data_IF_675959331278
#
_entry.id   IF_675959331278
#
_cell.length_a   1.000
_cell.length_b   1.000
_cell.length_c   1.000
_cell.angle_alpha   90.00
_cell.angle_beta   90.00
_cell.angle_gamma   90.00
#
_symmetry.space_group_name_H-M   'P 1'
#
loop_
_entity.id
_entity.type
_entity.pdbx_description
1 polymer ?
#
# COMPACT_ATOMS: atom_id res chain seq x y z
N UNK A 1 28.29 -7.61 17.43
CA UNK A 1 27.11 -7.60 16.88
C UNK A 1 26.28 -8.99 17.29
N UNK A 2 25.18 -8.29 18.07
CA UNK A 2 24.24 -9.40 18.37
C UNK A 2 23.35 -9.98 17.31
N UNK A 3 23.23 -11.09 16.42
CA UNK A 3 22.92 -11.10 15.41
C UNK A 3 20.96 -11.25 16.03
N UNK A 4 20.43 -10.24 15.50
CA UNK A 4 18.38 -10.39 15.94
C UNK A 4 18.08 -10.82 14.94
N UNK A 5 16.93 -11.75 14.78
CA UNK A 5 16.02 -12.30 14.09
C UNK A 5 14.73 -11.72 13.95
N UNK A 6 14.26 -11.46 12.80
CA UNK A 6 12.51 -10.52 12.83
C UNK A 6 12.43 -11.32 11.36
N UNK A 7 10.80 -11.82 11.97
CA UNK A 7 9.92 -12.11 10.84
C UNK A 7 9.47 -11.43 10.06
N UNK A 8 9.66 -10.08 10.00
CA UNK A 8 9.20 -8.78 9.28
C UNK A 8 9.52 -9.37 7.81
N UNK A 9 10.80 -9.64 7.19
CA UNK A 9 11.06 -9.91 5.77
C UNK A 9 10.00 -11.02 5.68
N UNK A 10 9.99 -11.97 6.34
CA UNK A 10 9.17 -13.21 6.04
C UNK A 10 7.98 -12.92 5.74
N UNK A 11 7.11 -12.21 6.05
CA UNK A 11 5.71 -11.83 6.34
C UNK A 11 5.78 -11.06 5.14
N UNK A 12 6.39 -9.62 4.80
CA UNK A 12 6.49 -9.59 3.47
C UNK A 12 6.53 -10.69 2.53
N UNK A 13 7.01 -11.41 1.93
CA UNK A 13 7.43 -12.24 1.42
C UNK A 13 5.99 -12.77 0.76
N UNK A 14 5.37 -13.11 2.23
CA UNK A 14 3.58 -13.62 2.00
C UNK A 14 2.93 -12.87 0.79
N UNK A 15 3.27 -11.56 1.10
CA UNK A 15 2.60 -10.57 -0.60
C UNK A 15 2.17 -10.97 -1.69
N UNK A 16 3.46 -12.30 -2.31
CA UNK A 16 3.32 -12.95 -3.22
C UNK A 16 2.54 -13.97 -3.21
N UNK A 17 1.93 -14.57 -2.31
CA UNK A 17 0.93 -15.35 -1.91
C UNK A 17 -0.28 -15.09 -1.85
N UNK A 18 -0.44 -14.17 -2.01
CA UNK A 18 -2.06 -13.27 -1.75
C UNK A 18 -2.64 -13.21 -3.54
N UNK A 19 -3.31 -13.56 -3.90
CA UNK A 19 -4.16 -13.23 -4.88
C UNK A 19 -5.06 -12.30 -4.99
N UNK A 20 -4.94 -11.28 -5.80
CA UNK A 20 -6.06 -9.89 -5.83
C UNK A 20 -7.42 -10.48 -6.37
N UNK A 21 -8.14 -10.41 -6.19
CA UNK A 21 -9.73 -10.51 -6.82
C UNK A 21 -10.15 -11.87 -6.81
N UNK A 22 -10.12 -12.51 -5.46
CA UNK A 22 -9.71 -14.20 -5.58
C UNK A 22 -11.81 -14.44 -5.69
N UNK A 23 -12.54 -13.70 -5.62
CA UNK A 23 -14.22 -13.86 -5.97
C UNK A 23 -14.62 -13.39 -7.15
N UNK A 24 -13.36 -13.09 -8.56
CA UNK A 24 -13.61 -12.49 -9.63
C UNK A 24 -13.02 -13.29 -10.51
N UNK A 25 -13.81 -13.28 -11.68
CA UNK A 25 -13.44 -14.05 -13.01
C UNK A 25 -12.31 -13.09 -12.77
N UNK A 26 -10.52 -14.05 -13.43
CA UNK A 26 -9.52 -12.90 -13.88
C UNK A 26 -8.90 -13.70 -15.30
N UNK A 27 -8.59 -13.02 -15.81
CA UNK A 27 -7.85 -13.58 -17.20
C UNK A 27 -6.59 -13.69 -17.26
N UNK A 28 -6.18 -12.79 -16.17
CA UNK A 28 -4.06 -13.19 -15.42
C UNK A 28 -4.47 -12.80 -14.00
N UNK A 29 -3.67 -13.91 -13.70
CA UNK A 29 -3.51 -13.96 -12.07
C UNK A 29 -2.72 -12.81 -11.49
N UNK A 30 -3.33 -11.85 -10.59
CA UNK A 30 -2.29 -10.75 -9.89
C UNK A 30 -1.85 -10.94 -8.40
N UNK A 31 -0.70 -10.88 -7.95
CA UNK A 31 -0.38 -11.03 -6.65
C UNK A 31 -0.49 -9.56 -6.05
N UNK A 32 -0.44 -9.72 -4.74
CA UNK A 32 -0.12 -7.97 -3.98
C UNK A 32 1.13 -7.72 -4.31
N UNK A 33 2.40 -8.52 -4.55
CA UNK A 33 3.59 -8.01 -4.37
C UNK A 33 3.60 -7.57 -5.84
N UNK A 34 3.04 -8.31 -7.40
CA UNK A 34 3.23 -7.43 -8.23
C UNK A 34 2.46 -6.10 -8.11
N UNK A 35 1.20 -6.25 -7.75
CA UNK A 35 0.34 -5.00 -7.31
C UNK A 35 1.10 -3.72 -7.08
N UNK A 36 1.58 -4.10 -5.88
CA UNK A 36 2.78 -3.13 -4.72
C UNK A 36 3.34 -2.70 -6.03
N UNK A 37 4.38 -3.32 -6.26
CA UNK A 37 5.31 -2.44 -7.53
C UNK A 37 4.90 -1.79 -8.35
N UNK A 38 3.63 -2.12 -9.13
CA UNK A 38 3.17 -1.61 -10.06
C UNK A 38 2.24 -0.08 -9.59
N UNK A 39 1.79 -0.29 -8.68
CA UNK A 39 1.02 1.13 -7.75
C UNK A 39 2.19 1.79 -7.30
N UNK A 40 3.69 1.37 -7.28
CA UNK A 40 4.57 2.21 -6.76
C UNK A 40 5.22 3.16 -7.81
N UNK A 41 5.31 2.59 -9.23
CA UNK A 41 5.89 3.08 -10.32
C UNK A 41 4.28 3.64 -10.84
N UNK A 42 3.43 3.65 -10.56
CA UNK A 42 2.54 5.02 -10.95
C UNK A 42 2.34 6.01 -10.18
N UNK A 43 2.62 5.79 -8.60
CA UNK A 43 2.23 6.73 -7.78
C UNK A 43 3.85 7.69 -7.70
N UNK A 44 4.73 7.31 -8.13
CA UNK A 44 6.02 7.96 -8.16
C UNK A 44 6.14 9.14 -9.62
N UNK A 45 5.42 8.01 -10.99
CA UNK A 45 5.43 9.32 -11.62
C UNK A 45 4.51 10.22 -12.05
N UNK A 46 2.92 10.10 -10.95
CA UNK A 46 2.02 10.94 -10.24
C UNK A 46 2.46 12.34 -9.66
N UNK A 47 3.34 11.93 -8.91
CA UNK A 47 3.81 12.51 -8.01
C UNK A 47 5.18 14.03 -8.85
N UNK A 48 6.05 13.40 -9.60
CA UNK A 48 6.70 13.81 -10.43
C UNK A 48 6.05 14.88 -11.85
N UNK A 49 4.84 14.42 -12.25
CA UNK A 49 3.73 15.18 -13.05
C UNK A 49 3.46 16.68 -12.40
N UNK A 50 2.89 15.81 -10.88
CA UNK A 50 2.47 17.04 -9.74
C UNK A 50 3.56 18.17 -9.76
N UNK A 51 4.29 17.64 -9.63
CA UNK A 51 5.79 18.91 -8.97
C UNK A 51 5.72 19.43 -10.67
N UNK A 52 5.65 18.69 -11.76
CA UNK A 52 6.95 19.54 -12.57
C UNK A 52 5.20 20.46 -13.16
N UNK A 53 3.89 19.73 -12.74
CA UNK A 53 3.53 20.39 -14.09
C UNK A 53 2.09 21.21 -13.13
N UNK A 54 1.72 21.00 -12.31
CA UNK A 54 1.03 21.56 -11.25
C UNK A 54 1.35 22.00 -9.70
N UNK A 55 2.38 22.77 -9.74
CA UNK A 55 2.84 23.20 -8.40
C UNK A 55 3.08 22.20 -7.62
N UNK A 56 2.78 21.16 -7.41
CA UNK A 56 3.07 20.82 -6.17
C UNK A 56 5.19 20.44 -5.61
N UNK A 57 4.89 20.34 -4.30
CA UNK A 57 6.09 19.57 -3.70
C UNK A 57 6.21 18.28 -2.59
N UNK A 58 5.82 17.29 -3.45
CA UNK A 58 5.78 16.18 -3.23
C UNK A 58 6.78 15.41 -2.92
N UNK A 59 7.50 14.54 -2.26
CA UNK A 59 8.81 13.45 -2.26
C UNK A 59 8.15 12.21 -3.21
N UNK A 60 8.64 12.46 -4.72
CA UNK A 60 8.81 11.40 -5.52
C UNK A 60 8.87 9.76 -4.81
N UNK A 61 10.54 9.79 -4.03
CA UNK A 61 10.78 8.88 -3.17
C UNK A 61 10.26 8.11 -2.42
N UNK A 62 9.67 8.80 -1.54
CA UNK A 62 8.60 8.78 -0.74
C UNK A 62 7.74 7.75 -0.76
N UNK A 63 6.68 8.71 -1.91
CA UNK A 63 5.48 7.89 -2.14
C UNK A 63 5.60 6.64 -2.48
N UNK A 64 6.44 6.62 -3.47
CA UNK A 64 6.87 5.32 -4.25
C UNK A 64 7.39 3.73 -3.32
N UNK A 65 8.16 4.79 -1.93
CA UNK A 65 8.19 3.79 -1.23
C UNK A 65 7.17 3.43 0.06
N UNK A 66 5.83 4.29 0.05
CA UNK A 66 4.92 4.16 0.86
C UNK A 66 3.77 3.50 -0.34
N UNK A 67 3.87 3.60 -1.55
CA UNK A 67 3.16 2.65 -2.25
C UNK A 67 3.76 1.31 -2.30
N UNK A 68 4.36 1.01 -2.00
CA UNK A 68 4.96 -0.54 -2.07
C UNK A 68 4.37 -1.34 -0.53
N UNK A 69 4.02 -0.67 0.15
CA UNK A 69 4.21 -1.03 1.67
C UNK A 69 2.96 -0.45 1.49
N UNK A 70 1.11 -0.21 0.99
CA UNK A 70 0.24 0.11 1.33
C UNK A 70 -0.16 -0.77 1.34
N UNK A 71 -0.49 -2.41 0.79
CA UNK A 71 -1.37 -3.16 1.40
C UNK A 71 -0.61 -4.34 2.18
N UNK A 72 0.20 -3.79 2.78
CA UNK A 72 1.24 -5.15 3.96
C UNK A 72 -0.03 -5.38 4.75
N UNK A 73 -1.35 -5.05 5.37
CA UNK A 73 -2.07 -5.33 6.14
C UNK A 73 -2.84 -6.33 5.39
N UNK A 74 -2.64 -6.13 4.23
CA UNK A 74 -3.27 -7.86 3.58
C UNK A 74 -2.46 -8.95 3.96
N UNK A 75 -1.33 -8.99 4.19
CA UNK A 75 -1.00 -10.29 4.43
C UNK A 75 -1.47 -10.84 5.73
N UNK A 76 -2.31 -10.19 6.81
CA UNK A 76 -3.21 -11.13 7.39
C UNK A 76 -4.54 -10.78 7.33
N UNK A 77 -4.88 -10.03 6.49
CA UNK A 77 -6.49 -10.17 5.77
C UNK A 77 -7.01 -10.41 4.84
N UNK A 78 -5.76 -10.58 3.91
CA UNK A 78 -5.98 -11.73 2.66
C UNK A 78 -6.83 -10.42 1.78
N UNK A 79 -7.11 -10.32 0.64
CA UNK A 79 -7.44 -9.21 -0.59
C UNK A 79 -8.65 -9.07 -0.11
N UNK A 80 -9.75 -8.27 0.73
CA UNK A 80 -10.93 -8.24 0.92
C UNK A 80 -11.50 -7.59 -0.18
N UNK A 81 -12.78 -8.37 -1.34
CA UNK A 81 -13.12 -7.01 -2.27
C UNK A 81 -14.16 -5.96 -1.77
N UNK A 82 -13.90 -5.02 -2.47
CA UNK A 82 -14.37 -3.60 -2.14
C UNK A 82 -15.63 -3.49 -1.88
N UNK A 83 -16.61 -4.10 -2.72
CA UNK A 83 -17.64 -4.27 -2.25
C UNK A 83 -18.26 -4.71 -0.55
N UNK A 84 -17.18 -5.08 -0.32
CA UNK A 84 -17.15 -5.95 1.09
C UNK A 84 -16.40 -5.11 2.25
N UNK A 85 -15.35 -4.62 2.28
CA UNK A 85 -15.11 -3.49 2.41
C UNK A 85 -15.79 -2.30 2.81
N UNK A 86 -16.82 -2.06 2.08
CA UNK A 86 -17.88 -0.80 1.83
C UNK A 86 -19.18 -1.01 2.05
N UNK A 87 -19.01 -1.73 2.55
CA UNK A 87 -20.65 -2.32 2.41
C UNK A 87 -21.82 -1.44 3.33
N UNK A 88 -20.71 -1.37 4.52
CA UNK A 88 -21.92 -0.19 5.21
C UNK A 88 -20.47 0.67 6.60
N UNK A 89 -20.79 1.66 6.58
CA UNK A 89 -20.00 2.29 7.96
C UNK A 89 -19.25 1.60 8.98
N UNK A 90 -20.49 0.62 9.32
CA UNK A 90 -19.57 -0.10 10.29
C UNK A 90 -18.56 -1.24 10.30
N UNK A 91 -18.35 -1.88 8.78
CA UNK A 91 -17.93 -2.42 8.67
C UNK A 91 -16.55 -1.78 7.87
N UNK A 92 -16.55 -0.92 7.66
CA UNK A 92 -15.38 -0.04 7.23
C UNK A 92 -14.77 0.26 8.34
N UNK A 93 -15.79 1.00 9.15
CA UNK A 93 -14.57 1.16 10.83
C UNK A 93 -14.12 -0.20 10.98
N UNK A 94 -14.50 -1.17 11.11
CA UNK A 94 -13.70 -2.12 11.78
C UNK A 94 -12.67 -2.80 11.10
N UNK A 95 -13.34 -2.69 9.26
CA UNK A 95 -11.69 -3.41 8.66
C UNK A 95 -10.48 -2.26 8.90
N UNK A 96 -10.82 -0.97 9.11
CA UNK A 96 -9.77 -0.07 9.29
C UNK A 96 -9.18 -0.49 10.63
N UNK A 97 -9.87 -0.66 11.69
CA UNK A 97 -9.69 -1.48 13.22
C UNK A 97 -8.33 -2.48 12.91
N UNK A 98 -9.01 -3.36 11.77
CA UNK A 98 -7.98 -4.33 11.61
C UNK A 98 -6.85 -4.34 10.79
N UNK A 99 -7.20 -3.27 9.96
CA UNK A 99 -6.11 -2.97 9.24
C UNK A 99 -4.53 -2.33 9.99
N UNK A 100 -4.85 -1.56 10.89
CA UNK A 100 -4.29 -0.61 12.29
C UNK A 100 -3.84 -1.76 12.92
N UNK A 101 -4.34 -2.81 13.77
CA UNK A 101 -4.02 -3.73 14.20
C UNK A 101 -3.02 -4.44 13.61
N UNK A 102 -3.39 -4.83 12.08
CA UNK A 102 -2.10 -5.69 11.53
C UNK A 102 -0.83 -4.74 11.31
N UNK A 103 -0.71 -3.55 10.82
CA UNK A 103 0.03 -2.84 10.68
C UNK A 103 1.19 -2.60 11.97
N UNK A 104 0.29 -2.27 12.74
CA UNK A 104 1.34 -2.91 14.50
C UNK A 104 1.80 -3.72 14.69
N UNK A 105 1.00 -4.80 14.06
CA UNK A 105 1.80 -6.32 14.22
C UNK A 105 3.16 -6.14 13.73
N UNK A 106 3.04 -5.92 12.21
CA UNK A 106 3.68 -5.84 11.18
C UNK A 106 4.88 -4.80 11.78
N UNK A 107 4.93 -4.01 12.15
CA UNK A 107 6.15 -3.14 13.01
C UNK A 107 6.47 -3.54 14.13
N UNK A 108 6.03 -4.60 14.59
CA UNK A 108 6.49 -5.18 16.17
C UNK A 108 7.41 -6.53 15.96
N UNK A 109 7.49 -7.02 14.46
CA UNK A 109 8.25 -8.19 14.17
C UNK A 109 9.47 -7.08 13.72
N UNK A 110 9.75 -5.73 13.63
CA UNK A 110 11.19 -5.67 13.58
C UNK A 110 11.83 -5.17 14.97
N UNK A 111 12.84 -5.61 14.70
CA UNK A 111 13.89 -4.87 16.33
C UNK A 111 13.35 -3.55 16.83
N UNK A 112 13.75 -3.41 18.01
CA UNK A 112 13.04 -2.23 18.40
C UNK A 112 13.52 -1.04 17.95
N UNK A 113 14.73 -0.65 17.50
CA UNK A 113 15.82 0.09 16.84
C UNK A 113 15.30 0.48 15.36
N UNK A 114 14.81 -0.51 15.02
CA UNK A 114 14.32 -0.17 13.39
C UNK A 114 12.65 0.11 13.18
N UNK A 115 11.88 0.14 14.25
CA UNK A 115 10.28 0.37 14.68
C UNK A 115 9.95 2.03 14.25
N UNK A 116 11.11 2.81 14.56
CA UNK A 116 10.39 3.92 14.09
C UNK A 116 10.97 4.47 12.65
N UNK A 117 11.79 3.98 12.15
CA UNK A 117 12.50 4.21 10.71
C UNK A 117 11.58 3.64 9.58
N UNK A 118 10.55 2.22 9.99
CA UNK A 118 9.70 1.82 9.01
C UNK A 118 8.37 2.05 9.08
N UNK A 119 8.00 2.66 10.54
CA UNK A 119 6.44 3.14 10.76
C UNK A 119 6.05 3.90 9.82
N UNK A 120 6.69 5.08 9.43
CA UNK A 120 6.11 6.32 8.58
C UNK A 120 5.69 5.60 7.09
N UNK A 121 6.33 4.56 6.76
CA UNK A 121 6.14 3.76 5.45
C UNK A 121 4.84 3.11 5.48
N UNK A 122 4.29 2.10 6.58
CA UNK A 122 3.83 0.98 6.86
C UNK A 122 1.90 1.96 7.04
N UNK A 123 2.61 2.99 7.52
CA UNK A 123 0.32 3.72 7.69
C UNK A 123 0.10 3.93 6.45
N UNK A 124 -0.94 3.37 6.29
CA UNK A 124 -1.94 3.47 5.50
C UNK A 124 -2.24 4.75 5.15
N UNK A 125 -2.81 5.18 6.60
CA UNK A 125 -3.57 6.60 6.08
C UNK A 125 -3.02 7.60 5.37
N UNK A 126 -1.63 7.32 5.77
CA UNK A 126 -0.89 8.27 5.24
C UNK A 126 -0.42 8.14 3.58
N UNK A 127 -0.65 7.00 3.49
CA UNK A 127 -0.69 6.81 1.91
C UNK A 127 -2.16 6.71 1.00
N UNK A 128 -2.75 6.74 2.08
CA UNK A 128 -4.10 7.07 1.05
C UNK A 128 -4.49 8.01 0.82
N UNK A 129 -3.69 9.11 2.05
CA UNK A 129 -3.90 10.62 1.03
C UNK A 129 -2.74 11.09 0.06
N UNK A 130 -2.06 10.03 -0.15
CA UNK A 130 -1.06 10.71 -0.68
C UNK A 130 -1.00 9.98 -2.06
N UNK A 131 -1.88 9.04 -2.34
CA UNK A 131 -2.68 8.11 -3.23
C UNK A 131 -3.54 9.06 -4.02
N UNK A 132 -4.52 9.38 -2.94
CA UNK A 132 -5.64 10.03 -3.54
C UNK A 132 -5.57 11.55 -3.85
N UNK A 133 -4.64 11.60 -3.49
CA UNK A 133 -3.96 13.16 -3.78
C UNK A 133 -3.19 12.94 -5.29
N UNK A 134 -2.68 12.03 -5.58
CA UNK A 134 -2.30 11.45 -6.72
C UNK A 134 -3.40 11.71 -7.81
N UNK A 135 -4.29 10.70 -7.75
CA UNK A 135 -5.04 10.22 -8.33
C UNK A 135 -6.03 11.45 -8.53
N UNK A 136 -6.39 12.29 -7.88
CA UNK A 136 -6.86 13.61 -7.96
C UNK A 136 -6.38 14.12 -9.00
N UNK A 137 -5.21 13.92 -9.27
CA UNK A 137 -4.90 14.74 -10.52
C UNK A 137 -4.80 14.07 -11.37
N UNK A 138 -5.09 13.33 -11.69
CA UNK A 138 -4.44 12.45 -12.66
C UNK A 138 -6.06 12.36 -13.39
N UNK A 139 -6.77 12.67 -12.53
CA UNK A 139 -8.19 12.57 -13.09
C UNK A 139 -8.18 14.23 -14.10
N UNK A 140 -7.45 14.56 -13.63
CA UNK A 140 -8.28 16.51 -14.41
C UNK A 140 -6.99 17.20 -15.86
N UNK A 141 -6.45 15.78 -16.57
CA UNK A 141 -6.02 16.15 -17.44
C UNK A 141 -4.57 15.09 -18.31
N UNK A 142 -4.55 14.00 -17.57
CA UNK A 142 -3.59 13.00 -18.16
C UNK A 142 -4.16 11.83 -17.96
N UNK A 143 -4.15 11.36 -19.98
CA UNK A 143 -4.62 9.83 -19.89
C UNK A 143 -3.49 9.18 -19.49
N UNK A 144 -3.19 8.10 -18.61
CA UNK A 144 -2.20 7.22 -18.72
C UNK A 144 -2.65 6.50 -19.49
N UNK A 145 -2.28 5.85 -20.72
CA UNK A 145 -2.25 4.68 -21.37
C UNK A 145 -2.02 3.60 -20.65
N UNK A 146 -2.49 3.14 -19.86
CA UNK A 146 -2.00 1.47 -19.40
C UNK A 146 -2.81 0.52 -20.52
N UNK A 147 -1.65 0.46 -21.32
CA UNK A 147 -1.71 -0.71 -22.32
C UNK A 147 -1.24 -2.09 -21.63
#
# INVERSE_FOLDING_TARGET
VEVKTSHFFACLDRLRLIQRWSLMRNIEKENLAEHSLQVAFVAQALAIIKNQFFGGEVNPERIAVMAMYHDTSEIFTGDLPTPIKYFNSEITHAYKDIEAAAELHLISLLPTELQDSFAPYLDXXXXXXXXXXXXXXXXSGFDLCLH
#
